data_IF_179564678962
#
_entry.id   IF_179564678962
#
_cell.length_a   1.000
_cell.length_b   1.000
_cell.length_c   1.000
_cell.angle_alpha   90.00
_cell.angle_beta   90.00
_cell.angle_gamma   90.00
#
_symmetry.space_group_name_H-M   'P 1'
#
loop_
_entity.id
_entity.type
_entity.pdbx_description
1 polymer ?
#
# COMPACT_ATOMS: atom_id res chain seq x y z
N UNK A 1 -10.31 -6.08 11.97
CA UNK A 1 -10.27 -5.38 13.41
C UNK A 1 -9.50 -6.28 14.16
N UNK A 2 -9.66 -7.75 14.53
CA UNK A 2 -9.36 -8.96 15.69
C UNK A 2 -8.17 -8.90 15.62
N UNK A 3 -7.27 -9.48 14.24
CA UNK A 3 -6.07 -9.27 14.15
C UNK A 3 -5.24 -8.16 13.76
N UNK A 4 -5.98 -7.39 13.35
CA UNK A 4 -4.69 -6.17 13.52
C UNK A 4 -4.40 -5.38 15.03
N UNK A 5 -5.52 -5.89 15.64
CA UNK A 5 -5.39 -5.65 16.94
C UNK A 5 -5.01 -6.61 17.82
N UNK A 6 -4.62 -7.72 17.37
CA UNK A 6 -3.92 -8.88 18.06
C UNK A 6 -2.25 -8.41 17.72
N UNK A 7 -2.38 -7.81 16.15
CA UNK A 7 -0.41 -7.57 15.53
C UNK A 7 -0.35 -5.91 16.60
N UNK A 8 -1.13 -5.03 16.96
CA UNK A 8 -1.41 -4.17 18.05
C UNK A 8 -1.19 -4.43 19.52
N UNK A 9 -1.42 -5.74 20.09
CA UNK A 9 -1.25 -6.26 21.28
C UNK A 9 0.32 -6.36 20.87
N UNK A 10 1.18 -6.53 20.38
CA UNK A 10 2.70 -7.31 20.15
C UNK A 10 3.63 -6.02 20.25
N UNK A 11 2.93 -4.45 19.93
CA UNK A 11 3.66 -3.31 20.28
C UNK A 11 3.54 -3.23 21.90
N UNK A 12 5.05 -2.70 21.89
CA UNK A 12 5.26 -1.61 23.46
C UNK A 12 4.75 -0.68 23.22
N UNK A 13 4.12 -0.11 24.21
CA UNK A 13 3.77 1.57 24.88
C UNK A 13 5.06 2.33 23.86
N UNK A 14 6.65 1.74 24.27
CA UNK A 14 7.45 2.06 23.90
C UNK A 14 7.47 2.56 22.32
N UNK A 15 7.13 2.11 21.42
CA UNK A 15 6.96 1.88 19.97
C UNK A 15 6.13 3.31 19.63
N UNK A 16 5.06 3.10 20.45
CA UNK A 16 3.80 3.93 20.19
C UNK A 16 4.25 5.39 20.41
N UNK A 17 5.14 5.49 21.75
CA UNK A 17 5.22 7.07 22.05
C UNK A 17 6.13 7.40 20.99
N UNK A 18 7.24 6.60 20.85
CA UNK A 18 8.33 7.22 19.82
C UNK A 18 8.34 7.46 18.28
N UNK A 19 6.73 6.47 17.84
CA UNK A 19 5.70 6.98 16.32
C UNK A 19 5.41 8.18 16.76
N UNK A 20 4.78 8.96 17.93
CA UNK A 20 4.34 10.19 18.41
C UNK A 20 5.33 10.97 18.33
N UNK A 21 6.20 10.95 18.43
CA UNK A 21 6.72 11.86 18.48
C UNK A 21 8.10 12.28 17.39
N UNK A 22 7.78 11.15 16.68
CA UNK A 22 8.34 11.43 15.52
C UNK A 22 7.38 11.83 14.35
N UNK A 23 6.04 11.92 14.42
CA UNK A 23 4.75 12.35 13.56
C UNK A 23 4.75 13.31 13.82
N UNK A 24 5.06 13.66 15.29
CA UNK A 24 4.88 15.42 16.11
C UNK A 24 6.63 16.11 15.30
N UNK A 25 7.45 15.70 15.28
CA UNK A 25 8.35 16.42 14.18
C UNK A 25 8.24 16.66 13.03
N UNK A 26 7.42 15.30 12.28
CA UNK A 26 7.83 15.46 10.69
C UNK A 26 6.43 16.56 10.28
N UNK A 27 5.75 17.18 11.26
CA UNK A 27 4.58 17.60 10.90
C UNK A 27 5.05 19.11 11.67
N UNK A 28 6.44 19.36 11.92
CA UNK A 28 6.50 20.76 12.17
C UNK A 28 6.71 21.89 11.23
N UNK A 29 7.14 22.92 11.15
CA UNK A 29 5.81 23.72 10.29
C UNK A 29 6.75 23.92 9.36
N UNK A 30 8.61 24.24 9.56
CA UNK A 30 9.84 24.21 8.84
C UNK A 30 9.73 22.92 7.69
N UNK A 31 9.75 21.50 8.39
CA UNK A 31 9.92 20.22 8.07
C UNK A 31 8.60 20.18 7.01
N UNK A 32 7.23 20.54 7.11
CA UNK A 32 6.15 20.55 5.99
C UNK A 32 6.23 21.18 5.15
N UNK A 33 6.62 22.67 5.17
CA UNK A 33 7.11 23.92 4.02
C UNK A 33 8.11 23.23 3.63
N UNK A 34 9.06 22.82 3.76
CA UNK A 34 10.20 22.22 2.87
C UNK A 34 10.12 21.01 1.99
N UNK A 35 9.11 19.81 2.62
CA UNK A 35 8.10 19.26 2.14
C UNK A 35 7.46 19.30 0.92
N UNK A 36 7.14 21.08 1.28
CA UNK A 36 5.96 21.00 -0.01
C UNK A 36 6.58 21.72 -0.99
N UNK A 37 7.97 22.42 -0.96
CA UNK A 37 8.77 23.16 -1.52
C UNK A 37 9.56 21.54 -2.71
N UNK A 38 9.65 20.65 -1.96
CA UNK A 38 10.48 19.39 -2.38
C UNK A 38 9.06 19.16 -3.53
N UNK A 39 8.49 18.88 -3.27
CA UNK A 39 7.02 18.39 -4.46
C UNK A 39 6.80 19.45 -5.70
N UNK A 40 7.46 20.65 -5.27
CA UNK A 40 7.73 21.46 -6.77
C UNK A 40 8.52 21.12 -7.93
N UNK A 41 9.48 19.95 -7.38
CA UNK A 41 11.01 19.75 -8.09
C UNK A 41 10.83 18.58 -9.32
N UNK A 42 11.39 19.24 -9.86
CA UNK A 42 11.18 18.52 -11.46
C UNK A 42 12.35 16.97 -11.22
N UNK A 43 13.41 17.55 -11.61
CA UNK A 43 14.52 16.99 -10.92
C UNK A 43 14.54 16.11 -9.65
N UNK A 44 14.64 14.63 -10.04
CA UNK A 44 14.45 13.02 -8.93
C UNK A 44 15.91 13.65 -8.21
N UNK A 45 17.01 13.98 -9.19
CA UNK A 45 18.15 13.92 -8.27
C UNK A 45 18.31 15.12 -6.95
N UNK A 46 17.29 16.02 -7.55
CA UNK A 46 17.43 17.37 -6.35
C UNK A 46 16.38 16.83 -5.57
N UNK A 47 15.26 16.40 -5.49
CA UNK A 47 14.24 15.72 -4.61
C UNK A 47 15.06 14.56 -4.00
N UNK A 48 16.12 14.12 -4.06
CA UNK A 48 16.62 13.56 -3.20
C UNK A 48 17.66 14.30 -2.44
N UNK A 49 18.10 14.73 -2.69
CA UNK A 49 18.74 16.04 -2.23
C UNK A 49 18.47 16.02 -1.04
N UNK A 50 17.11 16.94 -1.26
CA UNK A 50 16.41 18.16 -0.92
C UNK A 50 15.47 17.12 0.54
N UNK A 51 15.58 15.63 0.10
CA UNK A 51 15.21 14.85 0.95
C UNK A 51 15.83 14.60 2.22
N UNK A 52 17.05 13.76 1.77
CA UNK A 52 18.18 14.09 2.63
C UNK A 52 18.36 15.26 3.55
N UNK A 53 18.15 16.22 2.96
CA UNK A 53 18.38 17.35 4.53
C UNK A 53 17.35 17.80 4.94
N UNK A 54 15.89 17.25 4.31
CA UNK A 54 14.66 17.09 5.36
C UNK A 54 14.65 16.31 6.30
N UNK A 55 15.55 14.92 5.91
CA UNK A 55 15.15 14.12 7.19
C UNK A 55 16.59 14.55 7.97
N UNK A 56 18.03 14.89 7.51
CA UNK A 56 18.72 15.43 8.68
C UNK A 56 18.31 16.39 9.63
N UNK A 57 17.49 17.39 9.24
CA UNK A 57 16.43 18.35 9.85
C UNK A 57 15.84 17.82 11.03
N UNK A 58 15.07 16.79 10.45
CA UNK A 58 14.38 16.16 11.70
C UNK A 58 15.01 15.68 12.69
N UNK A 59 16.02 14.93 12.08
CA UNK A 59 17.18 14.20 13.18
C UNK A 59 17.60 15.53 13.83
N UNK A 60 17.92 16.58 13.81
CA UNK A 60 18.42 18.04 14.42
C UNK A 60 17.57 18.33 15.15
N UNK A 61 16.42 18.42 14.82
CA UNK A 61 14.94 18.58 15.83
C UNK A 61 15.13 17.74 17.22
N UNK A 62 14.84 16.44 16.77
CA UNK A 62 14.56 15.41 17.89
C UNK A 62 15.96 15.34 18.88
N UNK A 63 17.11 15.58 18.03
CA UNK A 63 18.03 15.66 19.05
C UNK A 63 18.74 17.61 20.26
N UNK A 64 17.71 18.25 19.11
CA UNK A 64 17.89 19.85 20.15
C UNK A 64 16.98 19.95 21.16
N UNK A 65 15.75 19.74 20.90
CA UNK A 65 13.88 20.24 20.99
C UNK A 65 13.36 19.00 21.86
N UNK A 66 13.70 17.98 21.06
CA UNK A 66 13.12 16.67 21.99
C UNK A 66 14.10 15.73 22.87
N UNK A 67 13.92 16.30 23.90
CA UNK A 67 14.63 15.80 25.79
C UNK A 67 14.41 13.95 25.44
N UNK A 68 14.99 13.24 24.22
CA UNK A 68 14.86 12.07 24.59
C UNK A 68 16.15 10.97 25.15
N UNK A 69 16.02 10.11 26.41
CA UNK A 69 16.70 9.38 26.76
C UNK A 69 17.38 8.68 25.86
N UNK A 70 19.07 8.67 25.83
CA UNK A 70 19.71 8.01 25.04
C UNK A 70 19.26 7.08 24.36
N UNK A 71 18.88 5.88 25.31
CA UNK A 71 18.28 4.86 25.32
C UNK A 71 17.14 4.50 24.51
N UNK A 72 16.59 5.40 23.43
CA UNK A 72 15.61 5.40 22.41
C UNK A 72 16.01 6.34 21.50
N UNK A 73 17.34 6.19 21.22
CA UNK A 73 17.73 7.31 19.75
C UNK A 73 17.67 6.10 18.55
N UNK A 74 18.16 5.21 18.80
CA UNK A 74 18.57 4.10 17.58
C UNK A 74 16.95 3.39 17.49
N UNK A 75 15.55 3.64 18.23
CA UNK A 75 14.47 3.32 17.79
C UNK A 75 14.13 4.71 16.81
N UNK A 76 14.09 5.93 17.35
CA UNK A 76 13.87 6.81 17.07
C UNK A 76 14.30 6.80 15.46
N UNK A 77 15.69 6.54 15.35
CA UNK A 77 16.57 6.84 13.88
C UNK A 77 15.99 5.10 13.42
N UNK A 78 15.54 4.60 13.61
CA UNK A 78 14.77 3.37 13.29
C UNK A 78 13.35 3.65 12.31
N UNK A 79 12.67 4.19 13.31
CA UNK A 79 10.98 5.13 12.43
C UNK A 79 10.92 6.79 11.75
N UNK A 80 12.53 7.62 11.98
CA UNK A 80 12.13 8.59 11.07
C UNK A 80 12.11 8.28 9.55
N UNK A 81 12.88 7.84 9.04
CA UNK A 81 12.87 6.98 7.41
C UNK A 81 11.18 6.20 7.04
N UNK A 82 10.97 5.81 7.57
CA UNK A 82 10.21 5.09 7.44
C UNK A 82 8.55 5.59 7.65
N UNK A 83 8.57 6.70 8.60
CA UNK A 83 7.10 7.85 8.58
C UNK A 83 7.47 8.84 7.77
N UNK A 84 8.75 9.47 7.34
CA UNK A 84 8.93 10.71 6.45
C UNK A 84 8.99 9.71 4.88
N UNK A 85 9.08 8.58 4.94
CA UNK A 85 9.10 7.99 3.39
C UNK A 85 7.68 7.81 3.03
N UNK A 86 6.53 7.26 3.99
CA UNK A 86 5.39 7.47 4.63
C UNK A 86 4.72 8.81 3.69
N UNK A 87 4.79 9.58 4.83
CA UNK A 87 4.73 11.31 4.34
C UNK A 87 4.64 11.84 3.09
N UNK A 88 6.00 11.49 2.69
CA UNK A 88 6.32 12.06 1.01
C UNK A 88 5.51 11.29 0.05
N UNK A 89 5.49 9.97 0.41
CA UNK A 89 4.68 9.20 -0.74
C UNK A 89 3.04 9.55 -0.50
N UNK A 90 2.45 10.16 0.25
CA UNK A 90 1.30 10.50 0.56
C UNK A 90 1.13 11.93 -0.01
N UNK A 91 2.19 12.62 0.36
CA UNK A 91 1.75 14.03 -0.17
C UNK A 91 2.02 14.55 -1.37
N UNK A 92 3.25 13.30 -1.96
CA UNK A 92 3.17 13.45 -3.65
C UNK A 92 1.92 13.06 -4.19
N UNK A 93 1.27 11.86 -3.48
CA UNK A 93 0.03 11.64 -4.20
C UNK A 93 -1.61 12.68 -4.28
N UNK A 94 -1.27 13.19 -3.15
CA UNK A 94 -2.11 14.22 -2.78
C UNK A 94 -1.66 15.67 -4.13
N UNK A 95 -0.93 16.13 -3.97
CA UNK A 95 -0.29 17.19 -4.76
C UNK A 95 -0.32 16.48 -6.27
N UNK A 96 -0.52 15.07 -7.10
CA UNK A 96 -0.40 14.79 -8.32
C UNK A 96 -2.06 14.29 -8.36
N UNK A 97 -2.54 14.00 -7.70
CA UNK A 97 -4.46 13.39 -7.52
C UNK A 97 -4.86 14.72 -7.89
N UNK A 98 -5.72 14.78 -8.82
CA UNK A 98 -6.92 16.00 -9.02
C UNK A 98 -8.04 16.14 -8.30
N UNK A 99 -7.85 15.54 -7.12
CA UNK A 99 -8.63 15.50 -6.37
C UNK A 99 -8.44 16.03 -5.31
N UNK A 100 -7.43 16.55 -4.76
CA UNK A 100 -6.85 17.45 -3.66
C UNK A 100 -6.65 18.21 -4.10
N UNK A 101 -7.28 19.63 -3.38
CA UNK A 101 -7.06 20.82 -3.69
C UNK A 101 -5.64 20.90 -3.29
N UNK A 102 -4.66 21.77 -3.45
CA UNK A 102 -3.05 22.28 -2.70
C UNK A 102 -3.04 22.81 -1.58
N UNK A 103 -4.09 23.26 -1.33
CA UNK A 103 -4.74 24.36 0.06
C UNK A 103 -4.80 23.20 1.42
N UNK A 104 -5.19 21.84 1.35
CA UNK A 104 -4.89 20.90 2.17
C UNK A 104 -3.65 19.88 2.37
N UNK A 105 -2.49 20.81 2.53
CA UNK A 105 -1.48 20.17 2.82
C UNK A 105 -1.12 20.66 3.88
N UNK A 106 -2.16 20.66 5.20
CA UNK A 106 -1.44 20.29 6.78
C UNK A 106 -2.61 18.42 6.99
N UNK A 107 -1.71 17.60 7.42
CA UNK A 107 -2.13 16.49 8.40
C UNK A 107 -2.32 17.19 9.62
N UNK A 108 -3.71 16.87 10.27
CA UNK A 108 -3.41 17.10 11.78
C UNK A 108 -2.97 15.42 12.22
N UNK A 109 -2.46 16.13 13.58
CA UNK A 109 -1.90 14.53 14.15
C UNK A 109 -2.99 13.54 14.20
N UNK A 110 -3.81 13.71 13.92
CA UNK A 110 -5.44 12.74 14.44
C UNK A 110 -5.39 12.11 13.27
N UNK A 111 -4.90 12.61 12.08
CA UNK A 111 -4.59 11.70 10.47
C UNK A 111 -3.76 10.44 10.34
N UNK A 112 -2.91 10.62 11.83
CA UNK A 112 -1.57 9.28 11.66
C UNK A 112 -2.46 7.89 12.51
N UNK A 113 -1.74 6.74 12.13
CA UNK A 113 -2.13 5.43 12.92
C UNK A 113 -1.27 5.73 13.44
N UNK A 114 -1.35 4.45 15.31
CA UNK A 114 -0.56 4.51 15.89
C UNK A 114 0.83 3.35 15.65
N UNK A 115 0.98 3.41 14.29
CA UNK A 115 1.64 3.06 13.49
C UNK A 115 2.52 4.23 12.41
N UNK A 116 2.18 5.68 12.46
CA UNK A 116 3.13 6.54 12.00
C UNK A 116 2.66 6.18 10.29
N UNK A 117 1.84 5.60 9.88
CA UNK A 117 0.97 5.60 9.02
C UNK A 117 -0.06 6.88 8.53
N UNK A 118 -0.71 7.15 7.60
CA UNK A 118 -1.81 7.77 7.29
C UNK A 118 -2.96 6.97 7.16
N UNK A 119 -3.91 7.40 8.07
CA UNK A 119 -5.66 6.76 8.33
C UNK A 119 -6.35 7.38 7.25
N UNK A 120 -5.89 6.87 5.54
CA UNK A 120 -6.26 7.39 4.54
C UNK A 120 -8.42 7.34 4.64
N UNK A 121 -8.77 6.26 5.57
CA UNK A 121 -9.74 6.34 5.92
C UNK A 121 -10.64 7.18 6.58
N UNK A 122 -10.28 7.65 7.55
CA UNK A 122 -10.55 8.97 8.58
C UNK A 122 -10.56 10.01 7.79
N UNK A 123 -9.20 9.65 6.71
CA UNK A 123 -9.19 11.55 6.25
C UNK A 123 -10.43 11.64 5.43
N UNK A 124 -10.43 10.42 4.42
CA UNK A 124 -11.22 10.73 3.66
C UNK A 124 -13.53 10.83 4.11
N UNK A 125 -13.14 10.03 5.52
CA UNK A 125 -14.15 10.17 5.54
C UNK A 125 -14.68 11.92 6.49
N UNK A 126 -13.42 12.76 6.56
CA UNK A 126 -13.69 14.10 6.92
C UNK A 126 -13.83 15.00 5.78
N UNK A 127 -13.02 14.81 4.62
CA UNK A 127 -13.09 15.47 3.80
C UNK A 127 -14.31 15.06 2.37
N UNK A 128 -15.10 13.95 2.42
CA UNK A 128 -16.69 13.63 1.72
C UNK A 128 -17.64 14.83 2.60
N UNK A 129 -17.08 14.73 3.88
CA UNK A 129 -18.13 15.73 4.44
C UNK A 129 -17.83 17.29 4.48
N UNK A 130 -16.49 17.61 4.05
CA UNK A 130 -16.13 19.44 4.02
C UNK A 130 -16.84 20.14 2.96
N UNK A 131 -17.87 20.58 3.67
CA UNK A 131 -18.96 21.47 2.25
C UNK A 131 -18.35 22.12 1.50
N UNK A 132 -16.86 22.78 1.83
CA UNK A 132 -15.94 23.47 1.42
C UNK A 132 -15.53 22.91 -0.13
N UNK A 133 -15.54 21.50 -0.10
CA UNK A 133 -15.16 20.37 -1.47
C UNK A 133 -16.30 20.98 -2.21
N UNK A 134 -15.75 21.03 -3.53
CA UNK A 134 -16.99 20.38 -4.62
C UNK A 134 -17.62 19.11 -5.02
N UNK A 135 -18.59 19.15 -4.92
CA UNK A 135 -19.86 18.56 -4.58
C UNK A 135 -19.20 17.17 -5.46
N UNK A 136 -18.71 17.46 -6.52
CA UNK A 136 -18.75 16.08 -7.57
C UNK A 136 -17.59 15.51 -7.12
N UNK A 137 -16.33 16.33 -6.59
CA UNK A 137 -15.60 15.40 -5.58
C UNK A 137 -15.81 14.73 -4.60
N UNK A 138 -16.49 15.50 -3.69
CA UNK A 138 -17.18 15.09 -2.77
C UNK A 138 -18.09 13.27 -2.82
N UNK A 139 -18.47 13.52 -4.22
CA UNK A 139 -19.69 12.53 -4.90
C UNK A 139 -18.63 11.50 -5.07
N UNK A 140 -17.46 11.56 -5.39
CA UNK A 140 -16.19 10.41 -6.61
C UNK A 140 -15.51 9.91 -5.21
N UNK A 141 -15.21 10.56 -3.99
CA UNK A 141 -14.43 10.15 -2.58
C UNK A 141 -15.60 8.99 -1.78
N UNK A 142 -17.21 9.72 -1.78
CA UNK A 142 -17.67 8.47 -1.13
C UNK A 142 -18.04 7.08 -1.97
N UNK A 143 -18.38 7.48 -3.29
CA UNK A 143 -18.58 6.06 -4.47
C UNK A 143 -16.69 5.79 -4.13
N UNK A 144 -15.69 6.35 -4.04
CA UNK A 144 -14.13 5.41 -3.56
C UNK A 144 -14.26 4.25 -2.36
N UNK A 145 -14.85 5.38 -1.04
CA UNK A 145 -14.74 4.42 -0.05
C UNK A 145 -15.86 3.60 -0.11
N UNK A 146 -16.90 3.49 -1.12
CA UNK A 146 -17.82 2.65 -0.63
C UNK A 146 -18.99 3.35 0.50
N UNK A 147 -18.98 4.62 0.83
CA UNK A 147 -19.41 5.57 1.74
C UNK A 147 -21.33 5.48 1.38
N UNK A 148 -21.72 4.42 1.62
CA UNK A 148 -23.17 4.23 0.58
C UNK A 148 -23.90 5.24 1.11
N UNK A 149 -24.17 5.38 2.46
CA UNK A 149 -25.16 6.30 2.91
C UNK A 149 -24.76 7.89 2.23
N UNK A 150 -23.43 8.43 1.94
CA UNK A 150 -22.84 9.92 2.51
C UNK A 150 -23.51 9.54 0.35
N UNK A 151 -23.06 8.72 -0.04
CA UNK A 151 -23.01 8.42 -1.83
C UNK A 151 -24.57 8.86 -2.49
N UNK A 152 -26.06 8.46 -1.57
CA UNK A 152 -27.08 8.76 -1.45
C UNK A 152 -27.52 10.16 -1.01
N UNK A 153 -26.69 10.55 -0.18
CA UNK A 153 -26.85 12.19 0.33
C UNK A 153 -26.49 12.86 -0.66
N UNK A 154 -25.34 12.85 -1.37
CA UNK A 154 -24.56 13.43 -2.19
C UNK A 154 -25.37 13.71 -3.59
N UNK A 155 -25.79 12.14 -4.15
CA UNK A 155 -26.13 11.65 -5.25
C UNK A 155 -27.23 13.49 -5.79
N UNK A 156 -28.44 13.40 -4.90
CA UNK A 156 -29.62 14.49 -5.28
C UNK A 156 -29.07 15.74 -5.71
N UNK A 157 -28.16 15.81 -5.05
CA UNK A 157 -26.84 17.59 -4.79
C UNK A 157 -26.08 17.80 -6.27
N UNK A 158 -26.30 16.03 -6.98
CA UNK A 158 -24.92 16.37 -8.92
C UNK A 158 -26.22 17.16 -9.57
N UNK A 159 -25.60 18.37 -10.45
CA UNK A 159 -26.15 18.64 -11.72
C UNK A 159 -26.37 17.60 -12.41
N UNK A 160 -27.39 17.98 -13.72
CA UNK A 160 -27.13 16.76 -15.07
C UNK A 160 -26.02 16.62 -15.17
N UNK A 161 -24.95 17.77 -16.05
CA UNK A 161 -23.88 17.51 -16.61
C UNK A 161 -22.92 16.66 -15.54
N UNK A 162 -22.95 16.71 -14.52
CA UNK A 162 -22.01 15.84 -13.40
C UNK A 162 -22.76 14.32 -13.55
N UNK A 163 -23.64 14.49 -12.93
CA UNK A 163 -24.67 12.76 -13.15
C UNK A 163 -24.26 12.01 -14.62
N UNK A 164 -24.15 13.09 -15.97
CA UNK A 164 -23.52 12.76 -17.22
C UNK A 164 -22.43 11.78 -17.46
N UNK A 165 -21.21 13.11 -16.62
CA UNK A 165 -19.75 12.89 -16.35
C UNK A 165 -19.30 11.64 -16.25
N UNK A 166 -20.43 11.33 -14.86
CA UNK A 166 -19.86 9.91 -14.12
C UNK A 166 -20.38 8.92 -14.62
N UNK A 167 -21.52 9.03 -15.42
CA UNK A 167 -22.19 7.77 -16.18
C UNK A 167 -21.28 7.55 -17.54
N UNK A 168 -20.86 8.30 -17.58
CA UNK A 168 -19.70 8.07 -19.13
C UNK A 168 -17.83 8.21 -18.95
N UNK A 169 -17.63 7.82 -17.57
CA UNK A 169 -16.66 7.54 -16.66
C UNK A 169 -15.60 6.21 -17.06
N UNK A 170 -15.74 5.47 -18.14
CA UNK A 170 -15.12 4.36 -18.93
C UNK A 170 -13.49 4.61 -18.60
N UNK A 171 -13.03 3.68 -18.11
CA UNK A 171 -11.84 3.30 -18.10
C UNK A 171 -10.91 3.37 -16.63
N UNK A 172 -11.12 4.74 -15.97
CA UNK A 172 -10.32 4.98 -14.91
C UNK A 172 -10.80 5.33 -13.40
N UNK A 173 -11.84 5.58 -13.40
CA UNK A 173 -12.58 5.40 -11.81
C UNK A 173 -13.78 4.49 -11.82
N UNK A 174 -13.89 3.35 -12.04
CA UNK A 174 -15.32 2.32 -12.54
C UNK A 174 -16.06 2.62 -10.98
N UNK A 175 -15.56 3.13 -10.08
CA UNK A 175 -16.62 2.95 -8.95
C UNK A 175 -17.29 4.41 -8.99
N UNK A 176 -17.35 5.60 -8.65
CA UNK A 176 -18.47 6.48 -9.28
C UNK A 176 -19.52 6.31 -10.46
N UNK A 177 -19.23 5.55 -11.88
CA UNK A 177 -19.68 5.40 -12.77
C UNK A 177 -20.62 4.10 -12.16
N UNK A 178 -20.27 2.78 -11.23
CA UNK A 178 -21.07 2.10 -10.74
C UNK A 178 -22.17 2.50 -9.57
N UNK A 179 -21.98 3.89 -8.96
CA UNK A 179 -22.55 4.25 -8.12
C UNK A 179 -23.79 4.93 -8.73
N UNK A 180 -23.26 5.58 -9.45
CA UNK A 180 -24.23 6.17 -10.69
C UNK A 180 -25.16 5.58 -11.30
N UNK A 181 -24.69 4.74 -12.08
CA UNK A 181 -25.60 3.80 -12.54
C UNK A 181 -26.83 3.21 -11.62
N UNK A 182 -26.40 2.83 -10.04
CA UNK A 182 -26.97 2.21 -9.41
C UNK A 182 -27.78 3.24 -8.64
N UNK A 183 -27.43 4.70 -8.37
CA UNK A 183 -28.75 5.65 -8.35
C UNK A 183 -29.68 6.35 -9.28
N UNK A 184 -29.40 5.46 -10.83
CA UNK A 184 -30.27 6.19 -11.72
C UNK A 184 -31.00 4.66 -12.09
N UNK A 185 -31.17 3.53 -11.79
CA UNK A 185 -31.46 2.28 -11.99
C UNK A 185 -31.23 2.20 -13.33
N UNK A 186 -29.96 1.80 -13.41
CA UNK A 186 -29.46 2.18 -14.94
C UNK A 186 -28.29 1.03 -15.02
N UNK A 187 -28.31 -0.04 -13.23
CA UNK A 187 -26.92 -1.06 -13.66
C UNK A 187 -26.66 -1.88 -15.19
N UNK A 188 -27.99 -1.90 -15.37
CA UNK A 188 -28.11 -2.97 -17.53
C UNK A 188 -26.87 -2.29 -17.96
N UNK A 189 -27.06 -0.58 -18.27
CA UNK A 189 -25.90 -0.31 -19.04
C UNK A 189 -24.65 -0.62 -18.21
N UNK A 190 -24.42 -0.33 -17.13
CA UNK A 190 -22.94 -0.32 -16.57
C UNK A 190 -22.59 -1.84 -16.79
N UNK A 191 -23.36 -2.94 -16.71
CA UNK A 191 -22.82 -4.04 -17.20
C UNK A 191 -22.33 -4.11 -18.40
N UNK A 192 -23.34 -3.60 -19.25
CA UNK A 192 -23.16 -3.45 -20.80
C UNK A 192 -21.88 -3.21 -20.96
N UNK A 193 -21.34 -2.44 -20.41
CA UNK A 193 -20.29 -1.22 -21.16
C UNK A 193 -18.90 -2.15 -20.43
N UNK A 194 -19.20 -2.80 -19.56
CA UNK A 194 -17.83 -3.40 -19.10
C UNK A 194 -17.73 -5.12 -19.01
N UNK A 195 -18.28 -5.62 -19.71
CA UNK A 195 -18.96 -7.02 -20.39
C UNK A 195 -19.14 -7.31 -21.60
N UNK A 196 -19.12 -8.73 -22.21
CA UNK A 196 -19.53 -8.67 -23.83
C UNK A 196 -20.72 -9.39 -23.28
N UNK A 197 -21.72 -8.62 -24.09
CA UNK A 197 -23.24 -8.60 -24.36
C UNK A 197 -23.93 -10.17 -24.20
N UNK A 198 -23.37 -11.08 -23.83
CA UNK A 198 -23.53 -12.55 -23.88
C UNK A 198 -23.76 -13.08 -22.29
N UNK A 199 -23.07 -12.19 -21.26
CA UNK A 199 -23.33 -12.55 -19.66
C UNK A 199 -24.49 -11.33 -19.21
N UNK A 200 -25.74 -12.08 -19.27
CA UNK A 200 -26.99 -11.77 -19.08
C UNK A 200 -26.82 -10.67 -17.89
N UNK A 201 -27.53 -9.53 -17.89
CA UNK A 201 -27.45 -8.55 -17.29
C UNK A 201 -28.20 -8.69 -15.62
N UNK A 202 -27.30 -7.81 -14.72
CA UNK A 202 -28.23 -8.53 -13.43
C UNK A 202 -27.22 -7.86 -11.90
N UNK A 203 -28.51 -7.39 -10.89
CA UNK A 203 -27.36 -6.09 -10.23
C UNK A 203 -26.33 -7.19 -9.53
N UNK A 204 -25.87 -8.58 -9.35
CA UNK A 204 -25.35 -9.57 -8.79
C UNK A 204 -24.08 -9.23 -10.03
N UNK A 205 -24.17 -9.24 -11.40
CA UNK A 205 -23.32 -9.12 -12.02
C UNK A 205 -22.57 -7.73 -11.90
N UNK A 206 -23.08 -6.37 -11.71
CA UNK A 206 -22.67 -5.27 -11.40
C UNK A 206 -21.69 -5.44 -10.10
N UNK A 207 -22.33 -6.08 -9.04
CA UNK A 207 -21.77 -6.03 -7.72
C UNK A 207 -20.14 -6.43 -7.82
N UNK A 208 -20.46 -7.59 -8.83
CA UNK A 208 -19.15 -8.53 -8.85
C UNK A 208 -18.19 -8.08 -9.91
N UNK A 209 -18.41 -7.13 -10.72
CA UNK A 209 -17.57 -5.84 -11.79
C UNK A 209 -17.20 -5.09 -10.79
N UNK A 210 -17.73 -4.43 -9.88
CA UNK A 210 -17.63 -3.64 -8.91
C UNK A 210 -16.52 -3.78 -7.99
N UNK A 211 -16.43 -4.93 -7.29
CA UNK A 211 -15.34 -5.98 -6.76
C UNK A 211 -14.58 -6.21 -7.42
N UNK A 212 -13.95 -6.91 -8.46
CA UNK A 212 -13.24 -7.18 -9.27
C UNK A 212 -12.54 -5.54 -9.58
N UNK A 213 -13.19 -4.63 -9.57
CA UNK A 213 -12.26 -3.49 -10.01
C UNK A 213 -11.79 -2.80 -9.08
N UNK A 214 -12.27 -2.95 -7.53
CA UNK A 214 -11.81 -2.37 -6.23
C UNK A 214 -10.67 -3.49 -5.74
N UNK A 215 -10.48 -4.75 -6.16
CA UNK A 215 -9.52 -5.58 -6.20
C UNK A 215 -8.20 -5.10 -6.95
N UNK A 216 -8.67 -4.35 -8.51
CA UNK A 216 -7.89 -4.40 -9.42
C UNK A 216 -6.83 -2.81 -8.54
N UNK A 217 -7.85 -2.17 -8.01
CA UNK A 217 -6.82 -0.95 -7.80
C UNK A 217 -6.35 -0.92 -5.94
N UNK A 218 -6.63 -2.11 -5.68
CA UNK A 218 -5.99 -2.28 -4.57
C UNK A 218 -7.00 -1.51 -3.01
N UNK A 219 -8.31 -1.24 -3.60
CA UNK A 219 -9.28 -0.30 -2.68
C UNK A 219 -10.12 -1.19 -1.74
N UNK A 220 -9.05 -1.52 -0.28
CA UNK A 220 -9.69 -2.33 0.93
C UNK A 220 -11.10 -2.21 1.14
N UNK A 221 -11.58 -0.62 1.00
CA UNK A 221 -13.21 0.08 1.47
C UNK A 221 -14.05 -0.85 1.18
N UNK A 222 -13.70 -0.69 -0.76
CA UNK A 222 -14.56 -1.39 -1.83
C UNK A 222 -14.76 -2.70 -1.60
N UNK A 223 -13.32 -3.02 -1.36
CA UNK A 223 -13.25 -4.92 -1.45
C UNK A 223 -13.86 -5.19 -0.11
N UNK A 224 -13.92 -4.68 1.05
CA UNK A 224 -14.36 -4.88 2.25
C UNK A 224 -16.37 -5.03 2.18
N UNK A 225 -16.61 -3.67 1.57
CA UNK A 225 -17.93 -3.23 1.00
C UNK A 225 -18.61 -4.31 0.11
N UNK A 226 -18.16 -4.46 -1.09
CA UNK A 226 -18.64 -5.57 -1.77
C UNK A 226 -18.69 -7.08 -1.66
N UNK A 227 -17.57 -7.76 -0.64
CA UNK A 227 -17.38 -9.00 -0.35
C UNK A 227 -18.79 -9.02 0.59
N UNK A 228 -19.32 -8.20 1.24
CA UNK A 228 -20.15 -8.22 2.38
C UNK A 228 -21.68 -8.30 1.85
N UNK A 229 -21.49 -7.82 0.40
CA UNK A 229 -22.48 -7.76 -0.52
C UNK A 229 -22.92 -8.67 -1.26
N UNK A 230 -21.46 -9.52 -1.28
CA UNK A 230 -21.72 -10.97 -2.69
C UNK A 230 -22.53 -11.85 -1.47
N UNK A 231 -23.03 -12.74 -2.39
CA UNK A 231 -23.84 -13.81 -1.77
C UNK A 231 -22.74 -14.90 -1.36
N UNK A 232 -23.18 -15.73 -0.21
CA UNK A 232 -22.29 -16.54 0.64
C UNK A 232 -21.74 -17.67 -0.53
N UNK A 233 -22.45 -17.99 -1.77
CA UNK A 233 -22.67 -18.84 -2.85
C UNK A 233 -21.43 -18.79 -4.19
N UNK A 234 -20.98 -17.82 -3.98
CA UNK A 234 -19.74 -16.37 -4.58
C UNK A 234 -18.37 -16.61 -4.32
N UNK A 235 -18.11 -17.66 -3.21
CA UNK A 235 -16.63 -18.18 -2.60
C UNK A 235 -15.56 -18.20 -4.08
N UNK A 236 -16.36 -19.36 -4.85
CA UNK A 236 -14.98 -19.83 -6.23
C UNK A 236 -15.05 -18.10 -6.63
N UNK A 237 -15.80 -16.73 -6.73
CA UNK A 237 -15.36 -16.04 -7.38
C UNK A 237 -14.51 -15.24 -6.83
N UNK A 238 -14.65 -15.02 -5.95
CA UNK A 238 -14.11 -14.20 -4.67
C UNK A 238 -12.76 -14.52 -4.90
N UNK A 239 -12.39 -15.89 -4.30
CA UNK A 239 -11.25 -16.64 -4.73
C UNK A 239 -10.27 -16.52 -6.11
N UNK A 240 -11.11 -16.65 -7.13
CA UNK A 240 -10.88 -16.79 -9.29
C UNK A 240 -10.04 -15.11 -9.06
N UNK A 241 -11.30 -14.67 -8.37
CA UNK A 241 -11.24 -13.12 -8.25
C UNK A 241 -9.62 -12.33 -7.69
N UNK A 242 -9.48 -12.72 -6.81
CA UNK A 242 -8.17 -12.70 -5.68
C UNK A 242 -6.94 -13.54 -6.24
N UNK A 243 -7.14 -14.51 -7.21
CA UNK A 243 -5.86 -15.20 -7.39
C UNK A 243 -5.68 -14.11 -9.32
N UNK A 244 -6.69 -13.73 -9.69
CA UNK A 244 -6.42 -12.82 -10.40
C UNK A 244 -5.56 -11.46 -10.63
N UNK A 245 -6.01 -10.53 -9.31
CA UNK A 245 -5.38 -9.84 -8.95
C UNK A 245 -3.99 -9.75 -8.48
N UNK A 246 -3.71 -11.14 -7.72
CA UNK A 246 -2.40 -11.62 -6.90
C UNK A 246 -1.45 -11.68 -8.51
N UNK A 247 -2.13 -12.14 -9.88
CA UNK A 247 -1.43 -11.96 -11.02
C UNK A 247 -1.30 -10.91 -11.69
N UNK A 248 -1.92 -10.29 -11.68
CA UNK A 248 -1.75 -8.74 -12.22
C UNK A 248 -0.95 -7.55 -11.74
N UNK A 249 -0.91 -8.12 -10.07
CA UNK A 249 0.09 -7.19 -9.55
C UNK A 249 1.44 -7.98 -9.60
N UNK A 250 1.77 -8.99 -9.49
CA UNK A 250 3.19 -9.78 -9.96
C UNK A 250 3.63 -8.83 -11.57
N UNK A 251 3.02 -9.32 -12.38
CA UNK A 251 2.74 -8.53 -13.63
C UNK A 251 3.39 -6.89 -13.92
N UNK A 252 2.27 -6.36 -12.81
CA UNK A 252 2.98 -4.86 -13.12
C UNK A 252 4.14 -4.51 -12.18
N UNK A 253 4.27 -5.43 -10.94
CA UNK A 253 5.62 -5.06 -10.08
C UNK A 253 6.78 -5.18 -10.97
N UNK A 254 6.72 -6.51 -12.31
CA UNK A 254 7.67 -7.14 -13.14
C UNK A 254 7.86 -5.83 -14.21
N UNK A 255 6.69 -5.35 -14.59
CA UNK A 255 6.69 -4.23 -16.22
C UNK A 255 7.19 -2.93 -15.56
N UNK A 256 6.54 -2.26 -14.32
CA UNK A 256 6.87 -1.00 -14.15
C UNK A 256 7.75 -0.74 -13.60
N UNK A 257 8.35 0.29 -14.64
CA UNK A 257 9.56 1.67 -13.88
C UNK A 257 8.59 2.29 -12.32
N UNK A 258 9.53 2.35 -11.31
CA UNK A 258 9.15 3.22 -10.42
C UNK A 258 8.04 4.51 -9.96
N UNK A 259 8.34 4.94 -11.52
CA UNK A 259 8.11 6.41 -11.78
C UNK A 259 6.61 7.40 -12.16
N UNK A 260 5.56 6.18 -12.00
CA UNK A 260 4.27 6.23 -11.96
C UNK A 260 3.94 7.00 -10.33
N UNK A 261 3.06 7.90 -10.18
CA UNK A 261 2.63 7.86 -8.87
C UNK A 261 1.66 6.93 -8.65
N UNK A 262 1.96 6.40 -8.30
CA UNK A 262 0.69 4.76 -7.50
C UNK A 262 -0.02 5.04 -6.40
N UNK A 263 -1.42 4.77 -5.95
CA UNK A 263 -1.61 4.80 -5.09
C UNK A 263 -1.03 4.21 -4.04
N UNK A 264 -0.68 5.23 -2.31
CA UNK A 264 0.08 4.17 -1.50
C UNK A 264 0.07 2.67 -1.85
N UNK A 265 0.92 2.14 -1.99
CA UNK A 265 1.23 0.74 -1.53
C UNK A 265 1.11 -0.34 -0.61
N UNK A 266 0.31 0.49 0.32
CA UNK A 266 -0.70 0.31 1.80
C UNK A 266 -2.01 -0.30 1.35
N UNK A 267 -2.26 0.12 0.20
CA UNK A 267 -3.91 -0.53 0.06
C UNK A 267 -3.68 -1.92 -0.74
N UNK A 268 -2.91 -1.92 -1.27
CA UNK A 268 -2.55 -3.49 -2.23
C UNK A 268 -2.39 -4.52 -0.76
N UNK A 269 -1.66 -3.84 -0.17
CA UNK A 269 -0.94 -5.03 1.66
C UNK A 269 -2.41 -4.85 2.47
N UNK A 270 -2.84 -3.55 2.65
CA UNK A 270 -4.91 -4.28 3.51
C UNK A 270 -5.49 -5.30 2.75
N UNK A 271 -5.27 -5.14 1.41
CA UNK A 271 -6.51 -5.67 0.68
C UNK A 271 -6.32 -7.06 0.51
N UNK A 272 -4.76 -7.06 0.33
CA UNK A 272 -3.90 -8.97 0.29
C UNK A 272 -4.28 -9.48 1.90
N UNK A 273 -3.97 -8.69 2.57
CA UNK A 273 -4.39 -9.26 4.22
C UNK A 273 -5.90 -9.61 4.68
N UNK A 274 -6.76 -8.35 3.87
CA UNK A 274 -8.57 -8.49 4.53
C UNK A 274 -8.73 -9.75 3.88
N UNK A 275 -8.55 -10.30 2.64
CA UNK A 275 -8.82 -11.30 2.18
C UNK A 275 -8.11 -12.69 2.27
N UNK A 276 -6.80 -12.69 2.82
CA UNK A 276 -6.17 -13.92 3.55
C UNK A 276 -6.99 -14.22 4.34
N UNK A 277 -7.01 -13.31 5.65
CA UNK A 277 -8.08 -13.15 6.66
C UNK A 277 -9.43 -13.98 6.49
N UNK A 278 -9.86 -14.18 5.15
CA UNK A 278 -11.71 -14.57 5.19
C UNK A 278 -11.12 -15.83 4.85
N UNK A 279 -9.89 -16.30 4.05
CA UNK A 279 -9.56 -17.69 4.05
C UNK A 279 -9.24 -18.72 5.39
N UNK A 280 -9.94 -19.57 5.59
CA UNK A 280 -9.05 -20.49 6.46
C UNK A 280 -7.77 -20.99 6.21
N UNK A 281 -7.35 -22.07 7.17
CA UNK A 281 -5.79 -22.56 6.62
C UNK A 281 -5.66 -23.20 5.46
N UNK A 282 -6.90 -24.35 5.18
CA UNK A 282 -6.84 -25.13 4.27
C UNK A 282 -7.55 -24.75 3.19
N UNK A 283 -8.20 -23.91 2.84
CA UNK A 283 -8.08 -22.88 1.42
C UNK A 283 -6.83 -21.96 1.30
N UNK A 284 -6.37 -21.64 2.10
CA UNK A 284 -4.99 -20.44 1.70
C UNK A 284 -4.26 -21.66 1.39
N UNK A 285 -3.94 -23.08 1.83
CA UNK A 285 -2.97 -23.52 1.59
C UNK A 285 -3.70 -24.39 -0.14
N UNK A 286 -4.77 -24.46 -0.57
CA UNK A 286 -4.98 -24.54 -1.68
C UNK A 286 -4.76 -23.62 -2.65
N UNK A 287 -4.97 -22.68 -2.09
CA UNK A 287 -5.91 -21.71 -3.14
C UNK A 287 -4.10 -20.54 -3.69
N UNK A 288 -3.24 -20.64 -2.44
CA UNK A 288 -1.58 -19.58 -2.75
C UNK A 288 -0.62 -20.74 -3.78
N UNK A 289 -0.48 -21.85 -3.83
CA UNK A 289 0.27 -22.54 -4.22
C UNK A 289 0.64 -22.10 -5.56
N UNK A 290 2.13 -21.86 -5.83
CA UNK A 290 2.63 -20.90 -7.05
C UNK A 290 2.84 -19.32 -6.68
N UNK A 291 1.90 -18.84 -5.81
CA UNK A 291 1.68 -17.53 -5.56
C UNK A 291 1.93 -16.76 -4.04
N UNK A 292 2.85 -17.99 -3.18
CA UNK A 292 3.23 -17.38 -2.15
C UNK A 292 4.36 -16.09 -2.20
N UNK A 293 4.83 -15.92 -2.78
CA UNK A 293 5.73 -14.59 -3.05
C UNK A 293 5.74 -13.48 -3.36
N UNK A 294 4.22 -13.77 -4.21
CA UNK A 294 3.37 -12.89 -4.97
C UNK A 294 2.62 -11.72 -3.94
N UNK A 295 2.28 -12.75 -2.67
CA UNK A 295 1.54 -12.36 -1.87
C UNK A 295 2.74 -11.55 -0.14
N UNK A 296 3.56 -12.13 -0.61
CA UNK A 296 4.24 -11.54 0.20
C UNK A 296 5.28 -10.48 0.02
N UNK A 297 5.76 -10.37 -1.59
CA UNK A 297 5.93 -8.74 -2.08
C UNK A 297 5.10 -7.58 -1.57
N UNK A 298 3.84 -8.37 -1.49
CA UNK A 298 2.53 -7.10 -0.58
C UNK A 298 2.81 -6.84 0.56
N UNK A 299 3.62 -7.90 1.50
CA UNK A 299 4.02 -7.16 2.99
C UNK A 299 5.56 -6.95 2.71
N UNK A 300 6.26 -6.46 2.23
CA UNK A 300 7.32 -5.90 1.98
C UNK A 300 7.61 -4.06 1.94
N UNK A 301 6.21 -3.78 3.01
CA UNK A 301 5.89 -2.28 3.02
C UNK A 301 6.18 -2.34 4.10
N UNK A 302 6.11 -0.96 5.56
CA UNK A 302 5.89 -0.63 6.23
C UNK A 302 4.34 -0.40 6.56
N UNK A 303 3.49 -0.71 7.48
CA UNK A 303 4.22 -1.39 8.75
C UNK A 303 3.85 -3.00 8.79
N UNK A 304 3.87 -3.35 7.77
CA UNK A 304 3.22 -4.89 7.43
C UNK A 304 4.43 -5.69 7.26
N UNK A 305 5.71 -5.25 7.91
CA UNK A 305 6.93 -6.62 8.07
C UNK A 305 6.27 -7.37 8.57
N UNK A 306 5.80 -7.30 10.23
CA UNK A 306 5.45 -8.46 10.88
C UNK A 306 4.49 -9.64 10.34
N UNK A 307 3.57 -9.67 9.37
CA UNK A 307 2.94 -10.22 8.81
C UNK A 307 3.78 -10.83 7.46
N UNK A 308 4.85 -10.06 6.99
CA UNK A 308 5.61 -10.82 6.00
C UNK A 308 6.49 -11.67 6.40
N UNK A 309 7.24 -11.51 7.99
CA UNK A 309 7.56 -12.75 8.91
C UNK A 309 7.44 -13.87 9.32
N UNK A 310 5.67 -13.23 9.62
CA UNK A 310 4.65 -14.28 9.49
C UNK A 310 4.55 -15.25 8.62
N UNK A 311 4.36 -15.10 7.31
CA UNK A 311 3.99 -15.86 6.06
C UNK A 311 5.03 -16.53 5.50
N UNK A 312 6.23 -15.68 5.93
CA UNK A 312 7.43 -16.48 5.43
C UNK A 312 7.89 -17.72 5.81
N UNK A 313 7.23 -17.77 7.58
CA UNK A 313 7.81 -19.10 8.57
C UNK A 313 6.41 -19.64 8.13
N UNK A 314 5.27 -19.88 7.76
CA UNK A 314 4.50 -20.43 7.49
C UNK A 314 4.66 -21.23 6.36
N UNK A 315 5.14 -20.31 5.20
CA UNK A 315 5.11 -20.80 3.89
C UNK A 315 6.65 -21.36 3.17
N UNK A 316 7.60 -21.61 4.00
CA UNK A 316 9.02 -21.05 3.88
C UNK A 316 8.81 -22.86 3.41
N UNK A 317 7.98 -23.86 3.74
CA UNK A 317 8.20 -25.04 3.11
C UNK A 317 7.78 -25.30 1.75
N UNK A 318 7.04 -24.48 1.07
CA UNK A 318 6.41 -24.30 -0.44
C UNK A 318 7.52 -23.51 -0.83
N UNK A 319 8.24 -22.94 -0.66
CA UNK A 319 9.51 -22.18 -1.23
C UNK A 319 10.40 -23.11 -2.65
N UNK A 320 10.38 -22.42 -3.65
CA UNK A 320 11.77 -22.95 -4.48
C UNK A 320 12.66 -21.89 -3.92
N UNK A 321 13.78 -22.37 -4.62
CA UNK A 321 15.08 -21.15 -4.78
C UNK A 321 14.77 -20.06 -5.84
N UNK A 322 14.24 -20.25 -6.35
CA UNK A 322 13.99 -19.22 -7.39
C UNK A 322 12.93 -17.98 -6.61
N UNK A 323 12.08 -18.30 -6.20
CA UNK A 323 11.02 -17.62 -5.23
C UNK A 323 11.90 -17.36 -4.14
N UNK A 324 12.96 -17.41 -3.03
CA UNK A 324 13.64 -16.76 -1.98
C UNK A 324 14.43 -16.17 -2.76
N UNK A 325 15.16 -16.64 -4.02
CA UNK A 325 16.11 -15.32 -4.57
C UNK A 325 15.26 -14.28 -4.85
N UNK A 326 14.03 -14.49 -5.56
CA UNK A 326 13.21 -13.36 -5.79
C UNK A 326 12.57 -12.43 -4.80
N UNK A 327 12.47 -12.92 -3.94
CA UNK A 327 12.13 -12.38 -2.13
C UNK A 327 13.38 -11.66 -1.78
N UNK A 328 14.57 -12.00 -1.81
CA UNK A 328 15.96 -11.25 -1.47
C UNK A 328 16.26 -10.35 -2.33
N UNK A 329 16.11 -10.39 -3.49
CA UNK A 329 16.60 -9.50 -4.94
C UNK A 329 15.65 -8.35 -4.40
N UNK A 330 14.06 -8.54 -4.40
CA UNK A 330 13.04 -7.55 -3.91
C UNK A 330 13.44 -6.58 -2.58
N UNK A 331 13.61 -7.49 -1.10
CA UNK A 331 14.73 -6.68 -0.23
C UNK A 331 15.76 -5.98 -0.44
N UNK A 332 16.36 -6.51 -1.75
CA UNK A 332 17.54 -5.60 -2.12
C UNK A 332 17.39 -4.24 -2.59
N UNK A 333 16.43 -4.30 -3.34
CA UNK A 333 16.01 -3.58 -4.35
C UNK A 333 14.93 -2.05 -2.89
N UNK A 334 14.65 -2.80 -2.69
CA UNK A 334 14.31 -1.74 -1.55
C UNK A 334 15.24 -0.92 -0.62
N UNK A 335 15.70 -1.80 -0.35
CA UNK A 335 17.20 -1.38 0.80
C UNK A 335 17.60 -0.15 -0.08
N UNK A 336 18.38 -0.59 -1.52
CA UNK A 336 18.98 0.63 -2.41
C UNK A 336 18.42 1.64 -2.65
N UNK A 337 16.82 1.74 -2.59
CA UNK A 337 16.57 3.12 -2.88
C UNK A 337 16.10 3.67 -1.01
N UNK A 338 17.19 3.10 0.06
CA UNK A 338 16.98 3.71 1.27
C UNK A 338 15.27 3.68 1.37
N UNK A 339 14.30 3.08 1.23
CA UNK A 339 12.92 3.50 1.75
C UNK A 339 12.87 2.89 3.59
N UNK A 340 13.53 2.04 3.68
CA UNK A 340 13.75 1.84 5.58
C UNK A 340 14.93 1.59 6.00
N UNK A 341 14.43 1.06 6.88
CA UNK A 341 15.50 0.42 8.16
C UNK A 341 15.72 -0.87 8.08
N UNK A 342 14.21 -1.55 8.34
CA UNK A 342 13.93 -3.01 8.36
C UNK A 342 14.50 -4.16 7.24
N UNK A 343 14.88 -3.43 6.59
CA UNK A 343 15.03 -4.50 5.50
C UNK A 343 16.91 -5.27 5.66
N UNK A 344 17.32 -4.57 6.16
CA UNK A 344 18.61 -5.60 6.85
C UNK A 344 18.19 -6.93 8.13
N UNK A 345 17.18 -6.67 8.71
CA UNK A 345 16.83 -7.40 9.41
C UNK A 345 16.01 -8.62 8.54
N UNK A 346 14.71 -8.25 8.03
CA UNK A 346 14.19 -8.82 6.99
C UNK A 346 15.09 -9.85 6.01
N UNK A 347 15.89 -9.29 5.46
CA UNK A 347 17.10 -9.98 4.62
C UNK A 347 17.96 -10.73 5.50
N UNK A 348 18.13 -10.35 6.57
CA UNK A 348 19.35 -11.33 7.42
C UNK A 348 18.63 -13.10 7.99
N UNK A 349 16.81 -12.51 8.49
CA UNK A 349 16.15 -13.26 8.99
C UNK A 349 15.95 -14.36 7.43
N UNK A 350 15.27 -13.71 6.44
CA UNK A 350 15.55 -14.53 5.56
C UNK A 350 16.14 -15.84 5.26
N UNK A 351 17.75 -15.24 5.17
CA UNK A 351 18.97 -15.32 4.32
C UNK A 351 19.29 -16.95 5.33
N UNK A 352 19.53 -16.63 6.58
CA UNK A 352 19.38 -17.42 7.73
C UNK A 352 18.76 -18.58 7.85
N UNK A 353 17.73 -18.27 7.40
CA UNK A 353 16.84 -19.45 7.46
C UNK A 353 16.64 -20.25 6.12
N UNK A 354 17.18 -19.40 5.03
CA UNK A 354 17.33 -20.31 3.69
C UNK A 354 18.50 -21.66 3.64
N UNK A 355 17.98 -22.80 3.34
CA UNK A 355 18.71 -23.94 2.61
C UNK A 355 20.19 -23.80 2.51
N UNK A 356 21.23 -24.53 2.68
CA UNK A 356 22.08 -24.09 2.19
C UNK A 356 22.23 -24.45 0.46
N UNK A 357 22.00 -25.35 -0.13
CA UNK A 357 21.73 -25.14 -1.19
C UNK A 357 21.02 -24.44 -2.06
N UNK A 358 20.13 -23.25 -1.41
CA UNK A 358 19.52 -22.47 -2.02
C UNK A 358 20.46 -20.93 -1.94
N UNK A 359 21.15 -21.05 -0.91
CA UNK A 359 22.22 -20.17 -0.31
C UNK A 359 23.10 -20.18 -1.60
N UNK A 360 23.88 -21.15 -2.07
CA UNK A 360 25.11 -22.00 -2.89
C UNK A 360 24.43 -21.18 -4.55
N UNK A 361 23.13 -21.81 -4.55
CA UNK A 361 22.82 -21.45 -5.86
C UNK A 361 22.58 -19.83 -5.94
N UNK A 362 22.34 -18.78 -4.90
CA UNK A 362 21.55 -17.41 -4.90
C UNK A 362 23.18 -17.00 -5.28
N UNK A 363 24.15 -17.43 -4.31
CA UNK A 363 25.57 -16.63 -4.24
C UNK A 363 26.21 -16.94 -5.90
N UNK A 364 26.23 -17.99 -6.22
CA UNK A 364 26.96 -18.32 -7.86
C UNK A 364 25.99 -16.98 -8.57
N UNK A 365 24.53 -17.20 -8.92
CA UNK A 365 23.79 -16.36 -9.53
C UNK A 365 24.53 -14.90 -9.18
N UNK A 366 24.77 -14.29 -7.84
CA UNK A 366 25.19 -13.25 -7.56
C UNK A 366 26.64 -12.82 -7.98
N UNK A 367 27.42 -13.51 -7.95
CA UNK A 367 28.86 -13.61 -8.34
C UNK A 367 28.71 -13.75 -10.11
N UNK A 368 28.25 -14.43 -10.76
CA UNK A 368 27.73 -14.50 -12.51
C UNK A 368 27.51 -12.81 -12.91
N UNK A 369 26.69 -12.45 -11.96
CA UNK A 369 25.52 -11.02 -12.06
C UNK A 369 26.74 -9.80 -12.24
N UNK A 370 26.92 -9.97 -10.74
CA UNK A 370 28.66 -9.25 -10.38
C UNK A 370 29.15 -9.02 -11.60
N UNK A 371 30.10 -10.08 -12.30
CA UNK A 371 30.98 -9.82 -13.23
C UNK A 371 30.12 -9.41 -14.55
N UNK A 372 28.88 -9.08 -14.68
CA UNK A 372 28.45 -8.76 -16.04
C UNK A 372 27.93 -7.40 -14.99
N UNK A 373 28.41 -6.33 -14.31
CA UNK A 373 28.27 -5.10 -14.08
C UNK A 373 26.98 -4.91 -13.28
N UNK A 374 25.95 -5.68 -12.75
CA UNK A 374 25.18 -5.81 -12.40
C UNK A 374 24.76 -5.74 -10.79
N UNK A 375 24.18 -4.11 -10.73
CA UNK A 375 24.18 -3.13 -9.44
C UNK A 375 23.95 -3.99 -8.28
N UNK A 376 22.98 -4.75 -8.57
CA UNK A 376 21.86 -5.45 -7.01
C UNK A 376 22.85 -6.52 -6.54
N UNK A 377 23.99 -7.17 -7.76
CA UNK A 377 24.74 -8.70 -7.10
C UNK A 377 25.81 -7.72 -6.26
N UNK A 378 26.32 -6.76 -6.49
CA UNK A 378 26.99 -6.28 -5.59
C UNK A 378 26.72 -6.02 -4.08
N UNK A 379 25.13 -5.48 -3.96
CA UNK A 379 24.64 -5.44 -2.40
C UNK A 379 24.66 -6.80 -2.30
N UNK A 380 23.85 -7.54 -2.85
CA UNK A 380 23.73 -8.86 -2.41
C UNK A 380 24.95 -9.62 -2.03
N UNK A 381 25.93 -9.61 -2.29
CA UNK A 381 27.56 -10.23 -2.33
C UNK A 381 27.85 -9.15 -0.85
N UNK A 382 27.96 -8.20 -0.82
CA UNK A 382 28.41 -7.62 0.32
C UNK A 382 27.56 -8.26 1.44
N UNK A 383 26.19 -7.59 1.32
CA UNK A 383 25.52 -8.44 2.89
C UNK A 383 25.31 -9.60 3.32
N UNK A 384 25.73 -10.74 1.99
CA UNK A 384 25.48 -12.47 2.17
C UNK A 384 27.44 -12.47 3.22
N UNK A 385 28.63 -11.28 2.63
CA UNK A 385 29.74 -11.67 3.88
C UNK A 385 29.10 -11.14 4.64
N UNK A 386 28.75 -10.44 5.06
CA UNK A 386 28.46 -9.74 6.70
C UNK A 386 27.75 -10.65 8.21
N UNK A 387 26.80 -11.99 7.03
CA UNK A 387 26.25 -13.06 7.62
C UNK A 387 27.05 -14.47 7.18
N UNK A 388 28.07 -14.64 6.35
CA UNK A 388 29.16 -15.77 6.33
C UNK A 388 30.00 -15.92 7.64
N UNK A 389 30.09 -14.92 8.47
CA UNK A 389 31.15 -14.85 9.64
C UNK A 389 30.44 -14.72 10.76
N UNK A 390 29.08 -15.51 11.06
CA UNK A 390 28.41 -16.17 12.38
C UNK A 390 27.86 -16.92 11.91
#
# INVERSE_FOLDING_TARGET
MRLIEDFNASLSIRFFMITRVIISVWNHPDIVRSISQMLDIVDEREVERMWKKIVDHVRAIIRSDVNVPEVFRDDLDAVIIPIGSHIREMRTFMNYSPYFPSSYLEFPVEFWTPYGTVDTAQIDAILVRDVRMLIGFRYNLACHDCFANIVEELFPLLTPPQIYYFLQMESQNELPSYWTHLMVNDLFNFVKLNVPLDVGGGQNVAHKLAFQYTLKDGNKSGIKYFFLTLPFEDFEYVTKSFLFYLDERHHRLKTRSYFLPTPPKEHYSDSTYFLLSRFDEEQRNTILPGRHTTVLLNFLIYPFYGLFSRYVNIWRSNFSWQDLNHLLIRILILRSLNTNFFEYNLFADLWRSCPEAYKLAIMDWAIERHVTGHPIARLMLELMRDFRVR
#
